data_IF_759647131087
#
_entry.id   IF_759647131087
#
_cell.length_a   1.000
_cell.length_b   1.000
_cell.length_c   1.000
_cell.angle_alpha   90.00
_cell.angle_beta   90.00
_cell.angle_gamma   90.00
#
_symmetry.space_group_name_H-M   'P 1'
#
loop_
_entity.id
_entity.type
_entity.pdbx_description
1 polymer ?
#
# COMPACT_ATOMS: atom_id res chain seq x y z
N UNK A 1 13.06 -10.79 0.58
CA UNK A 1 11.76 -10.33 -0.07
C UNK A 1 11.29 -9.42 1.39
N UNK A 2 11.15 -8.15 1.33
CA UNK A 2 10.52 -7.34 2.68
C UNK A 2 9.24 -7.46 2.29
N UNK A 3 8.03 -7.54 3.50
CA UNK A 3 6.71 -7.95 3.17
C UNK A 3 7.00 -6.49 4.11
N UNK A 4 5.52 -5.83 3.50
CA UNK A 4 4.99 -4.43 4.38
C UNK A 4 3.26 -5.10 4.47
N UNK A 5 3.07 -5.66 5.78
CA UNK A 5 2.06 -5.52 6.21
C UNK A 5 0.91 -4.58 7.01
N UNK A 6 -0.30 -4.05 5.33
CA UNK A 6 -0.97 -3.27 5.37
C UNK A 6 -1.73 -3.08 6.58
N UNK A 7 -2.22 -4.10 7.15
CA UNK A 7 -3.42 -4.04 8.13
C UNK A 7 -2.63 -3.67 9.58
N UNK A 8 -1.69 -3.58 10.09
CA UNK A 8 -0.59 -3.56 10.51
C UNK A 8 -0.21 -2.06 10.77
N UNK A 9 0.16 -1.35 9.55
CA UNK A 9 0.04 0.48 9.43
C UNK A 9 -1.34 0.65 9.41
N UNK A 10 -1.96 0.44 9.05
CA UNK A 10 -3.61 0.82 8.71
C UNK A 10 -4.29 -0.20 9.65
N UNK A 11 -4.75 -0.42 11.08
CA UNK A 11 -5.42 -1.14 11.41
C UNK A 11 -7.46 -1.33 11.23
N UNK A 12 -7.39 -1.26 9.72
CA UNK A 12 -8.81 -1.02 9.52
C UNK A 12 -9.33 -2.02 8.35
N UNK A 13 -10.00 -2.79 8.13
CA UNK A 13 -10.14 -3.95 7.40
C UNK A 13 -10.87 -2.84 6.08
N UNK A 14 -11.28 -2.14 6.12
CA UNK A 14 -11.92 -1.18 4.53
C UNK A 14 -10.79 0.20 4.43
N UNK A 15 -10.21 0.20 3.32
CA UNK A 15 -9.56 1.16 2.84
C UNK A 15 -9.94 2.48 1.40
N UNK A 16 -9.96 3.52 2.21
CA UNK A 16 -11.33 4.23 1.31
C UNK A 16 -10.12 5.85 0.24
N UNK A 17 -9.73 6.02 0.97
CA UNK A 17 -9.03 7.27 0.95
C UNK A 17 -7.74 7.46 0.83
N UNK A 18 -7.52 8.19 -0.35
CA UNK A 18 -5.29 8.50 -0.45
C UNK A 18 -5.12 8.95 1.03
N UNK A 19 -5.75 9.44 1.24
CA UNK A 19 -5.15 10.62 2.48
C UNK A 19 -4.62 9.25 3.89
N UNK A 20 -5.84 8.07 3.86
CA UNK A 20 -4.55 7.31 4.69
C UNK A 20 -3.72 6.08 3.97
N UNK A 21 -3.69 6.69 2.92
CA UNK A 21 -2.07 5.77 2.00
C UNK A 21 -1.46 6.52 2.44
N UNK A 22 -1.41 8.03 1.86
CA UNK A 22 -0.35 8.94 2.51
C UNK A 22 0.30 8.84 3.89
N UNK A 23 -0.55 8.44 4.84
CA UNK A 23 -0.48 8.78 6.31
C UNK A 23 0.86 7.33 7.04
N UNK A 24 0.80 6.48 6.06
CA UNK A 24 1.68 5.03 5.85
C UNK A 24 2.73 5.48 5.48
N UNK A 25 3.33 6.39 4.14
CA UNK A 25 4.31 7.24 3.82
C UNK A 25 6.05 6.64 4.51
N UNK A 26 6.12 7.07 5.64
CA UNK A 26 7.13 7.10 6.21
C UNK A 26 7.57 5.62 6.90
N UNK A 27 6.89 4.70 7.18
CA UNK A 27 6.88 3.46 7.41
C UNK A 27 6.84 2.35 6.36
N UNK A 28 6.42 2.84 5.17
CA UNK A 28 6.70 2.14 3.56
C UNK A 28 8.02 2.26 3.20
N UNK A 29 8.14 3.69 3.48
CA UNK A 29 9.85 4.06 2.97
C UNK A 29 10.89 3.43 3.72
N UNK A 30 10.81 3.41 4.68
CA UNK A 30 11.65 2.67 5.84
C UNK A 30 11.62 1.77 5.68
N UNK A 31 10.49 0.79 5.22
CA UNK A 31 11.23 -0.60 4.64
C UNK A 31 11.73 -0.98 3.21
N UNK A 32 11.53 -0.09 2.59
CA UNK A 32 11.70 0.25 1.22
C UNK A 32 13.43 0.32 1.07
N UNK A 33 13.77 1.04 2.10
CA UNK A 33 14.69 1.18 2.92
C UNK A 33 15.97 0.52 2.62
N UNK A 34 15.24 -0.14 3.89
CA UNK A 34 15.84 -1.86 4.35
C UNK A 34 15.58 -3.33 3.46
N UNK A 35 14.53 -3.07 2.58
CA UNK A 35 14.68 -4.39 1.15
C UNK A 35 15.72 -4.06 0.45
N UNK A 36 16.06 -5.65 0.07
CA UNK A 36 17.45 -5.62 -0.40
C UNK A 36 16.93 -6.09 -2.22
N UNK A 37 16.16 -5.64 -3.04
CA UNK A 37 15.62 -5.34 -4.24
C UNK A 37 14.27 -6.45 -4.50
N UNK A 38 13.57 -6.92 -3.84
CA UNK A 38 12.16 -7.87 -3.57
C UNK A 38 11.03 -7.46 -2.75
N UNK A 39 10.27 -6.81 -2.94
CA UNK A 39 8.70 -5.76 -1.72
C UNK A 39 7.65 -6.53 -2.15
N UNK A 40 6.72 -6.78 -0.80
CA UNK A 40 5.76 -7.65 -1.18
C UNK A 40 4.93 -5.97 -0.02
N UNK A 41 3.66 -6.13 -0.92
CA UNK A 41 2.41 -5.24 -0.56
C UNK A 41 1.12 -6.33 0.34
N UNK A 42 1.26 -6.90 1.29
CA UNK A 42 0.56 -7.42 2.11
C UNK A 42 -0.81 -7.31 2.50
N UNK A 43 -2.24 -7.47 2.25
CA UNK A 43 -3.49 -7.01 2.20
C UNK A 43 -3.96 -7.99 3.43
N UNK A 44 -3.38 -9.16 4.14
CA UNK A 44 -3.95 -9.91 4.27
C UNK A 44 -4.95 -9.27 5.64
N UNK A 45 -6.42 -9.67 6.00
CA UNK A 45 -6.96 -9.06 6.89
C UNK A 45 -7.47 -7.43 6.62
N UNK A 46 -7.05 -7.00 5.30
CA UNK A 46 -8.15 -6.08 4.18
C UNK A 46 -9.05 -6.80 3.60
N UNK A 47 -10.30 -6.76 3.90
CA UNK A 47 -11.33 -6.78 2.89
C UNK A 47 -11.98 -6.11 2.21
N UNK A 48 -12.17 -4.68 1.83
CA UNK A 48 -12.05 -4.20 0.76
C UNK A 48 -10.67 -2.65 0.39
N UNK A 49 -10.67 -2.59 -0.70
CA UNK A 49 -9.95 -0.97 -0.75
C UNK A 49 -10.84 -0.55 -2.12
N UNK A 50 -10.37 1.03 -2.53
CA UNK A 50 -10.80 1.71 -3.34
C UNK A 50 -9.59 1.51 -4.27
N UNK A 51 -10.41 2.27 -5.50
CA UNK A 51 -8.98 2.40 -6.25
C UNK A 51 -8.26 3.43 -6.23
N UNK A 52 -9.10 4.58 -5.28
CA UNK A 52 -7.95 5.63 -5.51
C UNK A 52 -7.04 5.66 -3.86
N UNK A 53 -6.91 4.65 -3.12
CA UNK A 53 -6.83 4.24 -2.08
C UNK A 53 -5.26 3.43 -2.76
N UNK A 54 -5.86 2.43 -3.55
CA UNK A 54 -4.35 1.91 -4.23
C UNK A 54 -3.53 2.52 -5.22
N UNK A 55 -4.00 3.40 -5.74
CA UNK A 55 -2.96 4.49 -6.69
C UNK A 55 -2.20 4.97 -5.98
N UNK A 56 -2.86 5.81 -5.11
CA UNK A 56 -2.28 6.62 -3.93
C UNK A 56 -0.58 6.00 -3.25
N UNK A 57 -1.18 4.50 -2.84
CA UNK A 57 -0.34 3.54 -2.38
C UNK A 57 0.82 3.09 -3.05
N UNK A 58 0.26 2.74 -4.65
CA UNK A 58 1.54 2.97 -5.39
C UNK A 58 2.40 4.19 -5.72
N UNK A 59 1.66 5.15 -5.32
CA UNK A 59 2.96 6.46 -5.43
C UNK A 59 3.41 7.16 -4.55
N UNK A 60 3.11 6.45 -3.51
CA UNK A 60 4.14 6.38 -2.24
C UNK A 60 5.40 4.89 -2.36
N UNK A 61 4.97 4.05 -2.77
CA UNK A 61 6.19 3.31 -3.11
C UNK A 61 7.07 3.34 -4.11
N UNK A 62 6.43 4.11 -5.32
CA UNK A 62 7.25 5.02 -6.29
C UNK A 62 8.00 6.00 -5.51
N UNK A 63 7.52 7.26 -4.91
CA UNK A 63 7.85 8.66 -4.38
C UNK A 63 9.07 7.42 -3.32
N UNK A 64 9.28 6.58 -2.52
CA UNK A 64 9.68 6.04 -1.58
C UNK A 64 11.19 5.52 -2.44
N UNK A 65 11.02 4.83 -3.62
CA UNK A 65 11.81 4.54 -4.56
C UNK A 65 13.19 5.57 -5.02
N UNK A 66 12.64 6.66 -5.44
CA UNK A 66 13.13 7.68 -5.84
C UNK A 66 13.97 8.50 -5.05
N UNK A 67 13.34 8.49 -3.90
CA UNK A 67 14.23 8.98 -2.91
C UNK A 67 14.96 8.39 -1.93
N UNK A 68 15.34 6.70 -2.40
CA UNK A 68 15.89 6.18 -1.81
C UNK A 68 17.00 5.68 -3.00
N UNK A 69 17.07 6.66 -4.33
CA UNK A 69 17.84 6.63 -5.13
C UNK A 69 18.13 4.99 -5.65
N UNK A 70 17.36 3.98 -5.27
CA UNK A 70 17.47 2.37 -5.56
C UNK A 70 16.36 2.09 -7.19
N UNK A 71 16.55 0.89 -7.75
CA UNK A 71 15.52 1.00 -8.81
C UNK A 71 14.60 0.27 -7.80
N UNK A 72 13.46 0.39 -8.77
CA UNK A 72 11.82 -0.37 -8.49
C UNK A 72 12.53 -1.67 -8.57
N UNK A 73 12.54 -2.98 -7.48
CA UNK A 73 12.82 -4.16 -7.74
C UNK A 73 11.18 -4.82 -7.91
N UNK A 74 11.13 -6.38 -8.24
CA UNK A 74 9.61 -6.88 -8.08
C UNK A 74 8.87 -6.40 -7.03
N UNK A 75 7.72 -5.82 -7.38
CA UNK A 75 6.65 -5.61 -6.74
C UNK A 75 5.48 -6.35 -6.68
N UNK A 76 5.47 -7.43 -5.49
CA UNK A 76 4.32 -8.54 -5.77
C UNK A 76 3.02 -8.10 -4.51
N UNK A 77 1.84 -8.20 -5.05
CA UNK A 77 0.73 -8.17 -4.10
C UNK A 77 0.11 -9.60 -3.45
N UNK A 78 0.12 -9.55 -2.11
CA UNK A 78 -0.70 -10.89 -1.72
C UNK A 78 -1.73 -10.55 -0.56
N UNK A 79 -2.24 -11.53 -0.97
CA UNK A 79 -4.20 -11.41 -0.60
C UNK A 79 -4.45 -10.16 -0.81
N UNK A 80 -5.00 -10.16 -2.67
CA UNK A 80 -5.75 -8.96 -3.30
C UNK A 80 -6.51 -8.75 -2.33
N UNK A 81 -6.94 -7.27 -1.26
CA UNK A 81 -8.97 -7.34 -1.39
C UNK A 81 -9.79 -7.37 -2.55
N UNK A 82 -10.92 -7.61 -1.65
CA UNK A 82 -12.12 -7.06 -3.00
C UNK A 82 -11.68 -5.54 -3.44
N UNK A 83 -11.90 -5.31 -5.15
CA UNK A 83 -12.23 -3.89 -4.90
C UNK A 83 -13.79 -3.69 -4.74
N UNK A 84 -13.53 -2.14 -3.55
CA UNK A 84 -14.98 -1.69 -3.38
C UNK A 84 -16.11 -0.98 -4.74
N UNK A 85 -17.02 -1.97 -4.50
CA UNK A 85 -18.12 -1.69 -5.52
C UNK A 85 -18.01 0.29 -5.53
N UNK A 86 -18.46 0.81 -6.63
CA UNK A 86 -18.92 2.29 -7.12
C UNK A 86 -20.00 2.50 -5.97
N UNK A 87 -20.91 1.73 -5.36
CA UNK A 87 -22.02 2.61 -4.54
C UNK A 87 -21.65 3.00 -3.29
N UNK A 88 -20.61 2.23 -3.03
CA UNK A 88 -19.58 2.42 -1.55
C UNK A 88 -18.62 3.74 -1.69
N UNK A 89 -18.26 4.52 -2.70
CA UNK A 89 -17.79 5.57 -2.85
C UNK A 89 -18.16 6.98 -2.63
N UNK A 90 -19.37 6.46 -2.88
CA UNK A 90 -20.44 7.85 -2.19
C UNK A 90 -20.78 7.79 -0.93
N UNK A 91 -20.34 6.84 -0.07
CA UNK A 91 -20.61 6.56 1.49
C UNK A 91 -19.40 6.78 2.36
N UNK A 92 -18.19 7.35 1.78
CA UNK A 92 -16.51 7.46 2.56
C UNK A 92 -16.37 8.97 2.02
#
# INVERSE_FOLDING_TARGET
MTTVNIHALLPKNVLTSRSSARSISDAINLELRRANGTYEINFKDIRALAPSFFDELLSVVEDGHEQASKPMGPLTITHPPSELSPKFHAVC
#
